data_IF_283140403068
#
_entry.id   IF_283140403068
#
_cell.length_a   1.000
_cell.length_b   1.000
_cell.length_c   1.000
_cell.angle_alpha   90.00
_cell.angle_beta   90.00
_cell.angle_gamma   90.00
#
_symmetry.space_group_name_H-M   'P 1'
#
loop_
_entity.id
_entity.type
_entity.pdbx_description
1 polymer ?
#
# COMPACT_ATOMS: atom_id res chain seq x y z
N UNK A 1 -6.83 -4.21 37.28
CA UNK A 1 -6.33 -3.62 35.69
C UNK A 1 -5.24 -3.24 35.69
N UNK A 2 -4.27 -3.93 35.12
CA UNK A 2 -2.84 -3.87 35.34
C UNK A 2 -2.59 -2.92 33.49
N UNK A 3 -1.85 -2.20 33.40
CA UNK A 3 -1.17 -1.37 32.51
C UNK A 3 -0.20 -2.04 31.96
N UNK A 4 -0.23 -2.30 31.36
CA UNK A 4 1.15 -3.60 30.53
C UNK A 4 1.82 -2.44 29.94
N UNK A 5 2.75 -2.29 30.69
CA UNK A 5 3.77 -1.53 29.90
C UNK A 5 4.79 -2.38 29.15
N UNK A 6 4.42 -2.04 27.85
CA UNK A 6 5.44 -2.36 26.81
C UNK A 6 6.27 -1.71 27.41
N UNK A 7 7.52 -1.92 27.57
CA UNK A 7 8.65 -1.89 27.97
C UNK A 7 9.21 -2.09 26.80
N UNK A 8 9.29 -0.98 25.59
CA UNK A 8 9.93 -0.60 24.72
C UNK A 8 11.19 -0.83 25.40
N UNK A 9 12.21 -1.62 25.30
CA UNK A 9 14.07 -1.91 25.49
C UNK A 9 14.35 -1.41 24.22
N UNK A 10 15.35 -0.61 24.58
CA UNK A 10 15.32 1.00 23.73
C UNK A 10 16.12 1.00 22.16
N UNK A 11 16.40 -0.74 21.86
CA UNK A 11 17.01 -0.70 20.64
C UNK A 11 16.66 -1.85 19.89
N UNK A 12 15.11 -2.81 20.25
CA UNK A 12 15.02 -3.51 19.56
C UNK A 12 13.59 -3.06 18.23
N UNK A 13 13.34 -4.19 17.51
CA UNK A 13 12.51 -3.83 16.52
C UNK A 13 11.26 -4.68 16.47
N UNK A 14 10.35 -3.82 17.14
CA UNK A 14 8.89 -4.53 17.62
C UNK A 14 8.64 -5.33 16.01
N UNK A 15 8.84 -6.23 15.57
CA UNK A 15 8.71 -7.43 15.12
C UNK A 15 6.79 -7.28 14.15
N UNK A 16 6.03 -7.59 15.43
CA UNK A 16 4.80 -7.46 15.16
C UNK A 16 4.11 -6.24 14.89
N UNK A 17 4.63 -5.13 15.41
CA UNK A 17 4.24 -3.75 14.77
C UNK A 17 4.72 -3.57 13.59
N UNK A 18 5.71 -4.11 12.88
CA UNK A 18 6.13 -4.19 11.94
C UNK A 18 5.20 -4.95 10.60
N UNK A 19 4.72 -5.93 10.96
CA UNK A 19 3.83 -7.44 10.28
C UNK A 19 2.59 -6.13 10.55
N UNK A 20 2.12 -5.96 11.42
CA UNK A 20 0.89 -5.22 11.09
C UNK A 20 1.12 -3.79 10.70
N UNK A 21 1.60 -2.89 10.39
CA UNK A 21 2.01 -1.75 9.00
C UNK A 21 2.20 -2.67 7.59
N UNK A 22 2.69 -3.87 7.86
CA UNK A 22 3.09 -4.34 6.23
C UNK A 22 1.17 -5.24 6.21
N UNK A 23 0.99 -5.02 6.87
CA UNK A 23 -0.84 -5.63 6.12
C UNK A 23 -1.62 -4.43 6.48
N UNK A 24 -1.82 -3.37 6.74
CA UNK A 24 -2.58 -1.99 6.60
C UNK A 24 -2.15 -1.51 5.09
N UNK A 25 -0.75 -1.42 4.87
CA UNK A 25 0.21 -1.61 3.21
C UNK A 25 -0.91 -1.89 2.37
N UNK A 26 -1.31 -3.57 2.63
CA UNK A 26 -1.14 -4.58 1.46
C UNK A 26 -2.77 -4.40 1.37
N UNK A 27 -3.77 -4.21 2.84
CA UNK A 27 -5.16 -3.81 2.76
C UNK A 27 -5.55 -2.63 1.88
N UNK A 28 -4.92 -1.47 2.35
CA UNK A 28 -5.23 -0.08 1.38
C UNK A 28 -4.84 -0.10 0.07
N UNK A 29 -3.77 -0.98 -0.29
CA UNK A 29 -3.09 -1.11 -1.58
C UNK A 29 -4.32 -1.56 -2.62
N UNK A 30 -4.54 -3.15 -1.84
CA UNK A 30 -5.79 -4.14 -2.49
C UNK A 30 -7.16 -3.21 -2.66
N UNK A 31 -7.46 -2.68 -1.61
CA UNK A 31 -8.95 -1.37 -1.99
C UNK A 31 -8.86 -0.16 -2.86
N UNK A 32 -7.30 0.00 -3.08
CA UNK A 32 -7.51 1.35 -3.81
C UNK A 32 -7.05 0.35 -5.00
N UNK A 33 -6.22 -0.73 -5.59
CA UNK A 33 -6.07 -1.56 -6.66
C UNK A 33 -7.68 -1.84 -7.62
N UNK A 34 -8.88 -2.32 -6.27
CA UNK A 34 -9.76 -2.72 -6.99
C UNK A 34 -10.84 -1.62 -7.04
N UNK A 35 -10.56 0.01 -6.48
CA UNK A 35 -11.17 0.67 -6.95
C UNK A 35 -11.06 1.25 -7.96
N UNK A 36 -9.52 1.13 -8.51
CA UNK A 36 -9.41 1.67 -9.84
C UNK A 36 -9.93 0.62 -10.95
N UNK A 37 -9.47 -0.37 -11.04
CA UNK A 37 -10.56 -1.30 -11.56
C UNK A 37 -11.75 -1.69 -11.92
N UNK A 38 -12.62 -1.51 -11.32
CA UNK A 38 -14.10 -1.55 -10.91
C UNK A 38 -15.09 -0.14 -11.31
N UNK A 39 -14.19 0.92 -10.45
CA UNK A 39 -14.84 2.21 -10.67
C UNK A 39 -14.16 3.32 -12.09
N UNK A 40 -12.89 3.40 -11.65
CA UNK A 40 -12.43 4.45 -12.57
C UNK A 40 -12.39 3.61 -14.02
N UNK A 41 -12.31 2.52 -14.37
CA UNK A 41 -12.22 1.81 -15.47
C UNK A 41 -13.56 1.87 -15.96
N UNK A 42 -14.76 1.60 -15.44
CA UNK A 42 -15.93 1.88 -16.41
C UNK A 42 -16.29 3.37 -16.36
N UNK A 43 -15.66 4.11 -16.07
CA UNK A 43 -16.24 5.61 -16.31
C UNK A 43 -15.61 6.49 -17.96
N UNK A 44 -17.11 6.11 -18.42
CA UNK A 44 -17.30 5.97 -20.30
C UNK A 44 -16.97 7.28 -20.60
N UNK A 45 -16.30 8.46 -19.60
CA UNK A 45 -15.86 9.75 -19.99
C UNK A 45 -15.58 9.78 -21.55
N UNK A 46 -16.34 10.83 -22.34
CA UNK A 46 -15.56 10.39 -24.04
C UNK A 46 -16.19 12.08 -24.67
N UNK A 47 -15.12 12.59 -25.29
CA UNK A 47 -16.06 13.63 -26.58
C UNK A 47 -17.23 13.26 -27.02
N UNK A 48 -17.54 11.93 -27.32
CA UNK A 48 -18.67 11.53 -28.20
C UNK A 48 -19.53 11.70 -26.64
N UNK A 49 -19.55 11.21 -25.94
CA UNK A 49 -20.63 11.01 -24.69
C UNK A 49 -21.13 12.40 -23.83
N UNK A 50 -20.07 13.71 -24.25
CA UNK A 50 -20.03 15.12 -23.90
C UNK A 50 -20.96 15.88 -24.61
N UNK A 51 -21.25 15.62 -26.14
CA UNK A 51 -21.61 16.09 -26.83
C UNK A 51 -20.97 16.76 -27.43
N UNK A 52 -21.17 17.60 -28.53
CA UNK A 52 -20.08 17.76 -29.79
C UNK A 52 -19.54 19.64 -29.04
N UNK A 53 -20.33 19.97 -28.79
CA UNK A 53 -19.97 21.36 -27.83
C UNK A 53 -18.63 20.53 -26.89
N UNK A 54 -18.89 20.30 -26.37
CA UNK A 54 -18.06 19.66 -24.84
C UNK A 54 -16.66 18.52 -25.33
N UNK A 55 -16.58 17.92 -26.80
CA UNK A 55 -15.82 17.22 -26.97
C UNK A 55 -14.57 17.16 -26.49
N UNK A 56 -13.81 18.40 -26.71
CA UNK A 56 -12.52 18.49 -25.92
C UNK A 56 -12.46 18.47 -24.26
N UNK A 57 -13.12 18.91 -23.75
CA UNK A 57 -13.45 19.15 -22.14
C UNK A 57 -13.87 17.98 -21.86
N UNK A 58 -14.63 16.47 -22.48
CA UNK A 58 -14.71 15.31 -22.39
C UNK A 58 -13.39 14.26 -22.69
N UNK A 59 -12.51 14.76 -23.55
CA UNK A 59 -11.42 13.96 -23.98
C UNK A 59 -10.49 14.50 -23.21
N UNK A 60 -10.14 15.70 -22.81
CA UNK A 60 -9.49 16.21 -21.43
C UNK A 60 -9.68 15.51 -20.27
N UNK A 61 -10.65 15.50 -19.79
CA UNK A 61 -11.21 14.75 -18.37
C UNK A 61 -10.88 13.35 -18.51
N UNK A 62 -11.12 12.18 -19.88
CA UNK A 62 -10.66 11.31 -19.66
C UNK A 62 -9.23 10.72 -19.52
N UNK A 63 -8.43 12.00 -20.37
CA UNK A 63 -6.94 11.92 -19.72
C UNK A 63 -6.36 12.11 -18.60
N UNK A 64 -6.98 13.13 -17.98
CA UNK A 64 -6.66 12.99 -16.33
C UNK A 64 -6.61 12.38 -15.80
N UNK A 65 -8.14 11.23 -15.93
CA UNK A 65 -8.88 10.10 -15.55
C UNK A 65 -7.61 9.11 -15.60
N UNK A 66 -7.23 8.73 -16.77
CA UNK A 66 -6.37 7.81 -16.88
C UNK A 66 -5.26 8.13 -16.48
N UNK A 67 -4.72 9.33 -16.31
CA UNK A 67 -3.11 9.29 -15.61
C UNK A 67 -3.64 9.41 -14.37
N UNK A 68 -4.42 9.63 -13.41
CA UNK A 68 -5.03 9.30 -11.80
C UNK A 68 -4.79 7.74 -11.98
N UNK A 69 -5.47 7.21 -12.82
CA UNK A 69 -5.62 5.45 -12.85
C UNK A 69 -3.85 4.84 -12.53
N UNK A 70 -3.58 5.58 -13.56
CA UNK A 70 -1.87 5.18 -13.87
C UNK A 70 -1.59 5.49 -12.05
N UNK A 71 -1.64 6.26 -11.99
CA UNK A 71 -0.66 7.01 -10.63
C UNK A 71 -1.50 5.96 -9.34
N UNK A 72 -2.37 5.84 -9.62
CA UNK A 72 -3.16 4.97 -8.30
C UNK A 72 -2.70 3.29 -8.06
N UNK A 73 -2.65 3.04 -9.66
CA UNK A 73 -1.77 1.67 -9.76
C UNK A 73 -0.76 1.42 -9.73
N UNK A 74 0.29 2.82 -9.32
CA UNK A 74 1.83 2.50 -9.34
C UNK A 74 1.83 2.36 -7.78
N UNK A 75 1.23 3.47 -7.04
CA UNK A 75 1.00 3.65 -5.69
C UNK A 75 0.82 2.42 -4.82
N UNK A 76 -0.41 1.59 -5.32
CA UNK A 76 -0.86 0.77 -5.14
C UNK A 76 0.26 -0.76 -5.05
N UNK A 77 1.06 -0.73 -6.52
CA UNK A 77 2.02 -1.81 -6.43
C UNK A 77 3.78 -1.41 -5.33
N UNK A 78 3.51 -0.22 -5.21
CA UNK A 78 4.91 0.09 -4.51
C UNK A 78 4.81 -0.10 -2.82
N UNK A 79 3.42 0.05 -2.92
CA UNK A 79 2.73 -0.18 -0.86
C UNK A 79 2.82 -1.72 -1.24
N UNK A 80 2.27 -2.27 -1.94
CA UNK A 80 2.96 -3.97 -1.39
C UNK A 80 4.32 -3.94 -2.02
N UNK A 81 4.99 -3.68 -2.41
CA UNK A 81 6.44 -3.67 -2.61
C UNK A 81 7.35 -3.58 -1.16
N UNK A 82 6.72 -2.43 -0.80
CA UNK A 82 7.06 -1.84 0.59
C UNK A 82 6.66 -2.99 1.67
N UNK A 83 5.63 -3.39 2.12
CA UNK A 83 4.98 -4.57 3.02
C UNK A 83 5.95 -5.60 3.14
N UNK A 84 6.37 -5.93 1.36
CA UNK A 84 7.10 -7.07 1.53
C UNK A 84 8.39 -6.81 1.62
N UNK A 85 8.60 -5.77 1.45
CA UNK A 85 10.44 -5.70 2.39
C UNK A 85 10.20 -5.34 3.53
N UNK A 86 8.85 -4.65 4.01
CA UNK A 86 9.20 -4.89 5.96
C UNK A 86 8.93 -6.07 6.62
N UNK A 87 7.97 -6.72 5.70
CA UNK A 87 8.31 -8.67 6.51
C UNK A 87 9.17 -9.46 6.11
N UNK A 88 9.98 -9.11 4.95
CA UNK A 88 11.60 -9.58 5.05
C UNK A 88 12.63 -9.32 6.07
N UNK A 89 12.48 -7.88 6.13
CA UNK A 89 13.19 -7.12 6.75
C UNK A 89 12.98 -7.75 8.37
N UNK A 90 11.42 -7.48 9.33
CA UNK A 90 10.90 -8.31 10.09
C UNK A 90 11.50 -9.78 10.62
N UNK A 91 11.51 -10.53 9.67
CA UNK A 91 12.05 -11.77 9.93
C UNK A 91 13.42 -12.03 9.63
N UNK A 92 14.33 -11.20 8.58
CA UNK A 92 15.85 -11.42 9.12
C UNK A 92 15.97 -11.16 10.34
N UNK A 93 15.17 -9.55 10.80
CA UNK A 93 15.84 -9.44 12.74
C UNK A 93 15.21 -10.82 13.44
N UNK A 94 14.37 -11.09 13.60
CA UNK A 94 14.29 -12.19 14.22
C UNK A 94 14.75 -13.23 13.93
N UNK A 95 15.16 -13.76 12.93
CA UNK A 95 16.39 -14.98 12.71
C UNK A 95 17.68 -14.44 13.34
N UNK A 96 17.99 -13.28 13.10
CA UNK A 96 19.48 -12.69 13.38
C UNK A 96 19.73 -12.16 15.58
N UNK A 97 18.41 -12.00 16.00
CA UNK A 97 18.14 -12.09 17.56
C UNK A 97 18.13 -13.60 17.92
N UNK A 98 17.33 -14.60 17.19
CA UNK A 98 17.50 -16.39 17.77
C UNK A 98 18.94 -16.33 17.68
N UNK A 99 19.28 -16.20 16.71
CA UNK A 99 20.93 -16.65 16.42
C UNK A 99 21.77 -16.15 17.35
N UNK A 100 22.06 -14.68 17.89
CA UNK A 100 22.55 -14.51 19.01
C UNK A 100 22.14 -14.92 20.01
N UNK A 101 21.11 -15.07 20.73
CA UNK A 101 20.26 -15.71 21.59
C UNK A 101 21.08 -17.31 21.45
N UNK A 102 21.24 -17.80 20.72
CA UNK A 102 21.63 -19.33 21.08
C UNK A 102 22.89 -19.30 21.36
N UNK A 103 23.92 -17.88 21.01
CA UNK A 103 25.23 -18.35 20.62
C UNK A 103 25.78 -17.76 21.97
N UNK A 104 25.06 -16.80 23.03
CA UNK A 104 25.30 -16.37 24.60
C UNK A 104 24.76 -17.90 25.76
N UNK A 105 23.76 -18.13 25.41
CA UNK A 105 23.64 -19.16 26.21
C UNK A 105 24.90 -20.26 26.35
#
# INVERSE_FOLDING_TARGET
MGIRHATFDRTGIDVAAVHRVADQLRVAAEVVDSAVGDHLAALAFSGAMAGRAYTARGDALRAELERLTTQLSQWSRASVAIAVALRSGAQRYADAELYAAARIA
#
